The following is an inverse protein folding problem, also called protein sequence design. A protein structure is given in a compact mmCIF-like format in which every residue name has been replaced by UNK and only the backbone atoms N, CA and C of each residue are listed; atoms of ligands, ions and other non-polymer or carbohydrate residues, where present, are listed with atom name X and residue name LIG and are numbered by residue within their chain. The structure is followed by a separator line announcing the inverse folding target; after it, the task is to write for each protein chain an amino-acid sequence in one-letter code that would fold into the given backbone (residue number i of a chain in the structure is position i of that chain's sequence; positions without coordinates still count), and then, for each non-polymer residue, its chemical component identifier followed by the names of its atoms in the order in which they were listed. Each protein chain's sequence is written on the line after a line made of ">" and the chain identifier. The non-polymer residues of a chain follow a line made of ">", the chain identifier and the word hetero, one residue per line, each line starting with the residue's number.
data_IF_981783480065
#
_entry.id   IF_981783480065
#
_cell.length_a   1.000
_cell.length_b   1.000
_cell.length_c   1.000
_cell.angle_alpha   90.00
_cell.angle_beta   90.00
_cell.angle_gamma   90.00
#
_symmetry.space_group_name_H-M   'P 1'
#
loop_
_entity.id
_entity.type
_entity.pdbx_description
1 polymer ?
#
# COMPACT_ATOMS: atom_id res chain seq x y z
N UNK A 1 24.44 -15.72 6.04
CA UNK A 1 24.15 -14.84 5.13
C UNK A 1 22.52 -14.60 4.86
N UNK A 2 21.58 -16.47 4.59
CA UNK A 2 20.43 -16.12 3.97
C UNK A 2 19.21 -15.42 4.69
N UNK A 3 19.75 -15.24 6.40
CA UNK A 3 18.57 -14.27 6.85
C UNK A 3 19.26 -12.95 6.48
N UNK A 4 19.80 -12.47 6.65
CA UNK A 4 20.15 -10.82 6.27
C UNK A 4 19.30 -10.78 5.14
N UNK A 5 19.88 -11.34 4.16
CA UNK A 5 19.16 -11.31 2.62
C UNK A 5 17.59 -11.38 3.15
N UNK A 6 17.02 -11.72 3.77
CA UNK A 6 15.42 -11.96 3.65
C UNK A 6 14.93 -10.64 4.39
N UNK A 7 15.62 -10.45 5.59
CA UNK A 7 15.15 -9.49 6.11
C UNK A 7 15.56 -7.83 5.62
N UNK A 8 16.48 -7.75 4.80
CA UNK A 8 16.98 -6.48 3.38
C UNK A 8 15.49 -6.34 2.78
N UNK A 9 15.46 -8.07 2.34
CA UNK A 9 14.05 -7.93 1.51
C UNK A 9 12.80 -7.42 2.19
N UNK A 10 12.33 -7.94 3.22
CA UNK A 10 11.39 -7.67 3.81
C UNK A 10 11.05 -5.96 4.07
N UNK A 11 12.23 -5.20 4.30
CA UNK A 11 12.45 -3.95 4.72
C UNK A 11 12.65 -3.43 3.68
N UNK A 12 13.00 -3.43 1.91
CA UNK A 12 12.13 -2.94 0.91
C UNK A 12 10.74 -3.33 1.01
N UNK A 13 10.38 -4.46 1.01
CA UNK A 13 9.04 -4.63 0.70
C UNK A 13 8.20 -3.31 1.94
N UNK A 14 8.16 -3.59 2.76
CA UNK A 14 8.13 -2.59 3.50
C UNK A 14 8.34 -0.86 2.97
N UNK A 15 9.41 -0.50 2.69
CA UNK A 15 9.48 0.89 1.98
C UNK A 15 8.33 0.96 0.80
N UNK A 16 8.50 -0.35 0.10
CA UNK A 16 7.81 -0.27 -1.31
C UNK A 16 6.16 0.19 -0.74
N UNK A 17 5.60 -0.26 0.13
CA UNK A 17 4.20 -0.10 0.79
C UNK A 17 4.19 0.86 0.92
N UNK A 18 5.29 1.46 1.82
CA UNK A 18 5.02 3.00 2.77
C UNK A 18 4.95 4.21 2.35
N UNK A 19 6.42 3.77 1.33
CA UNK A 19 6.75 5.39 0.72
C UNK A 19 5.99 6.03 -0.23
N UNK A 20 5.14 5.45 -1.08
CA UNK A 20 4.18 6.04 -1.77
C UNK A 20 2.51 6.48 -0.95
N UNK A 21 2.28 5.52 0.38
CA UNK A 21 1.38 6.31 1.01
C UNK A 21 1.43 7.50 1.78
N UNK A 22 3.05 7.73 1.98
CA UNK A 22 3.61 9.02 2.80
C UNK A 22 3.79 10.18 1.05
N UNK A 23 4.12 9.59 0.08
CA UNK A 23 4.50 10.94 -1.46
C UNK A 23 2.43 10.99 -1.08
N UNK A 24 1.62 9.99 -0.94
CA UNK A 24 0.01 10.01 -1.23
C UNK A 24 -0.33 11.69 -0.27
N UNK A 25 0.38 11.51 1.13
CA UNK A 25 -0.20 12.24 2.24
C UNK A 25 0.62 13.85 2.10
N UNK A 26 1.71 13.90 1.45
CA UNK A 26 2.40 14.96 1.39
C UNK A 26 2.22 15.62 0.19
N UNK A 27 1.94 14.91 -0.75
CA UNK A 27 2.16 15.73 -2.35
C UNK A 27 0.41 16.35 -2.68
N UNK A 28 0.25 17.65 -3.05
CA UNK A 28 -0.68 18.07 -3.59
C UNK A 28 -1.01 18.45 -4.96
N UNK A 29 0.19 17.85 -5.85
CA UNK A 29 0.26 17.31 -7.22
C UNK A 29 -0.66 16.54 -7.84
N UNK A 30 -1.75 16.88 -8.48
CA UNK A 30 -3.00 15.86 -8.82
C UNK A 30 -2.14 14.95 -10.19
N UNK A 31 -0.98 14.79 -10.42
CA UNK A 31 -0.49 14.33 -11.66
C UNK A 31 0.47 13.51 -10.99
N UNK A 32 0.81 13.66 -9.47
CA UNK A 32 1.38 12.85 -8.76
C UNK A 32 0.82 11.96 -8.12
N UNK A 33 -0.46 12.30 -7.75
CA UNK A 33 -1.40 11.72 -6.98
C UNK A 33 -2.46 10.63 -7.51
N UNK A 34 -2.46 11.04 -9.17
CA UNK A 34 -2.94 9.82 -9.75
C UNK A 34 -1.97 8.50 -9.97
N UNK A 35 -0.67 9.23 -10.35
CA UNK A 35 0.21 8.17 -10.89
C UNK A 35 1.00 7.38 -9.29
N UNK A 36 0.22 7.36 -8.20
CA UNK A 36 0.39 7.06 -7.07
C UNK A 36 -0.64 5.67 -6.80
N UNK A 37 -2.05 6.65 -7.37
CA UNK A 37 -3.06 5.69 -7.10
C UNK A 37 -3.32 4.51 -8.72
N UNK A 38 -2.75 4.70 -9.61
CA UNK A 38 -2.44 3.70 -10.10
C UNK A 38 -1.37 2.84 -9.93
N UNK A 39 -0.57 3.26 -9.03
CA UNK A 39 1.21 2.47 -9.07
C UNK A 39 0.01 1.34 -7.65
N UNK A 40 -1.06 1.61 -7.03
CA UNK A 40 -1.78 0.75 -6.09
C UNK A 40 -3.16 -0.25 -7.14
N UNK A 41 -3.54 0.07 -7.69
CA UNK A 41 -4.34 -0.62 -8.23
C UNK A 41 -3.79 -1.17 -9.58
N UNK A 42 -2.61 -1.30 -10.07
CA UNK A 42 -1.48 -2.22 -10.74
C UNK A 42 -1.04 -3.08 -9.59
N UNK A 43 -0.55 -3.10 -8.23
CA UNK A 43 -0.77 -3.76 -7.53
C UNK A 43 -1.60 -4.74 -6.57
N UNK A 44 -3.10 -4.28 -6.55
CA UNK A 44 -4.00 -4.65 -5.88
C UNK A 44 -4.19 -5.83 -6.93
N UNK A 45 -4.52 -5.45 -8.63
CA UNK A 45 -4.61 -6.69 -9.32
C UNK A 45 -3.61 -7.87 -9.82
N UNK A 46 -2.33 -7.68 -9.18
CA UNK A 46 -0.85 -8.25 -9.32
C UNK A 46 -1.76 -9.18 -8.11
N UNK A 47 -1.55 -8.88 -6.93
CA UNK A 47 -2.36 -9.40 -5.80
C UNK A 47 -3.59 -10.23 -5.95
N UNK A 48 -4.54 -9.63 -6.11
CA UNK A 48 -5.70 -10.52 -6.66
C UNK A 48 -5.39 -11.57 -7.34
N UNK A 49 -4.38 -11.49 -8.95
CA UNK A 49 -4.35 -12.51 -9.74
C UNK A 49 -3.10 -13.85 -9.01
N UNK A 50 -2.51 -13.18 -8.75
CA UNK A 50 -1.13 -14.06 -8.09
C UNK A 50 -1.26 -14.99 -6.85
N UNK A 51 -2.26 -14.65 -5.77
CA UNK A 51 -2.46 -14.79 -4.62
C UNK A 51 -2.30 -14.38 -3.56
N UNK A 52 -1.21 -14.34 -3.51
CA UNK A 52 -0.64 -12.78 -2.88
C UNK A 52 1.11 -12.27 -3.62
N UNK A 53 1.45 -11.24 -3.02
CA UNK A 53 2.69 -10.64 -3.67
C UNK A 53 3.25 -11.52 -3.81
N UNK A 54 4.19 -11.39 -4.74
CA UNK A 54 5.21 -12.03 -5.18
C UNK A 54 6.78 -12.55 -3.98
N UNK A 55 6.81 -11.21 -3.42
CA UNK A 55 7.61 -10.80 -2.61
C UNK A 55 7.09 -11.41 -1.71
N UNK A 56 5.96 -11.29 -1.19
CA UNK A 56 5.68 -11.86 0.58
C UNK A 56 5.76 -13.50 -0.05
N UNK A 57 5.72 -14.00 -0.81
CA UNK A 57 5.36 -15.51 -1.42
C UNK A 57 7.14 -16.05 -1.11
N UNK A 58 8.23 -15.13 -1.71
CA UNK A 58 8.92 -15.39 -1.31
C UNK A 58 9.54 -15.13 0.08
N UNK A 59 9.20 -14.18 0.82
CA UNK A 59 9.25 -13.90 2.63
C UNK A 59 9.19 -14.95 3.46
N UNK A 60 7.76 -15.68 2.71
CA UNK A 60 7.05 -16.88 3.58
C UNK A 60 8.21 -17.74 2.64
N UNK A 61 8.34 -18.23 2.37
CA UNK A 61 9.14 -19.64 1.33
C UNK A 61 10.86 -19.76 2.23
N UNK A 62 11.40 -18.67 2.16
CA UNK A 62 13.04 -18.78 2.52
C UNK A 62 12.96 -18.13 4.27
N UNK A 63 11.65 -17.69 4.56
CA UNK A 63 11.65 -16.79 5.99
C UNK A 63 10.94 -17.01 6.78
N UNK A 64 9.47 -18.17 6.48
CA UNK A 64 8.98 -18.41 7.37
C UNK A 64 7.87 -17.44 8.15
N UNK A 65 8.13 -15.96 7.74
CA UNK A 65 6.95 -14.61 7.89
C UNK A 65 7.58 -13.70 7.11
N UNK A 66 6.45 -13.00 7.33
CA UNK A 66 5.82 -12.10 6.10
C UNK A 66 6.04 -10.80 6.82
N UNK A 67 6.14 -9.28 5.60
CA UNK A 67 5.42 -8.33 6.07
C UNK A 67 4.32 -8.18 7.12
N UNK A 68 3.15 -9.16 6.52
CA UNK A 68 1.83 -8.94 7.10
C UNK A 68 2.14 -9.54 8.65
N UNK A 69 2.95 -10.29 8.97
CA UNK A 69 2.56 -11.23 9.97
C UNK A 69 3.48 -10.52 10.86
N UNK A 70 4.95 -9.62 10.43
CA UNK A 70 5.57 -8.60 11.10
C UNK A 70 4.32 -7.51 11.64
N UNK A 71 3.93 -6.76 10.43
CA UNK A 71 2.77 -5.84 10.81
C UNK A 71 2.17 -6.14 12.21
N UNK A 72 1.90 -7.41 11.97
CA UNK A 72 0.71 -7.87 12.61
C UNK A 72 1.08 -7.96 14.37
N UNK A 73 2.23 -8.16 14.34
CA UNK A 73 2.74 -8.23 15.75
C UNK A 73 3.35 -7.16 15.94
N UNK A 74 3.31 -5.70 15.64
CA UNK A 74 3.15 -4.57 16.07
C UNK A 74 1.84 -3.74 16.20
N UNK A 75 0.75 -4.26 15.22
CA UNK A 75 -0.70 -3.97 15.57
C UNK A 75 -1.27 -4.94 14.82
N UNK A 76 -1.90 -5.52 16.81
CA UNK A 76 -2.59 -6.87 16.12
C UNK A 76 -4.20 -6.74 15.72
N UNK A 77 -3.77 -7.19 14.86
CA UNK A 77 -5.04 -7.71 14.07
C UNK A 77 -5.60 -8.90 14.36
N UNK A 78 -7.06 -9.39 14.20
CA UNK A 78 -7.44 -11.06 14.53
C UNK A 78 -7.49 -11.16 12.82
N UNK A 79 -6.42 -11.99 12.40
CA UNK A 79 -6.59 -12.06 11.30
C UNK A 79 -5.89 -13.94 11.46
N UNK A 80 -6.66 -14.67 10.49
CA UNK A 80 -5.94 -16.22 10.29
C UNK A 80 -4.89 -16.00 9.22
N UNK A 81 -3.47 -16.83 9.54
CA UNK A 81 -2.80 -17.11 8.25
C UNK A 81 -3.33 -17.27 7.01
N UNK A 82 -4.47 -18.08 7.06
CA UNK A 82 -5.18 -18.80 5.80
C UNK A 82 -5.27 -17.43 5.34
N UNK A 83 -6.00 -16.67 5.74
CA UNK A 83 -6.29 -15.10 4.90
C UNK A 83 -5.70 -14.20 4.98
N UNK A 84 -4.00 -14.38 5.04
CA UNK A 84 -2.93 -13.29 4.93
C UNK A 84 -3.50 -12.49 3.78
N UNK A 85 -3.77 -12.78 2.70
CA UNK A 85 -3.59 -12.78 1.23
C UNK A 85 -5.34 -11.16 1.14
N UNK A 86 -6.47 -11.66 1.98
CA UNK A 86 -7.60 -10.87 2.35
C UNK A 86 -6.79 -9.79 3.08
N UNK A 87 -6.11 -9.95 3.67
CA UNK A 87 -5.70 -8.68 4.62
C UNK A 87 -4.82 -7.54 3.86
N UNK A 88 -4.17 -8.07 2.80
CA UNK A 88 -3.09 -7.50 2.02
C UNK A 88 -3.92 -6.67 0.83
N UNK A 89 -5.11 -7.40 0.58
CA UNK A 89 -5.63 -7.28 -0.48
C UNK A 89 -6.88 -5.75 0.04
N UNK A 90 -7.03 -6.15 0.97
CA UNK A 90 -8.18 -4.83 2.12
C UNK A 90 -6.88 -3.27 2.48
N UNK A 91 -5.61 -3.78 2.44
CA UNK A 91 -4.20 -2.54 3.43
C UNK A 91 -4.62 -1.81 1.75
N UNK A 92 -4.13 -2.67 0.38
CA UNK A 92 -4.00 -1.95 -0.39
C UNK A 92 -4.98 -1.09 -1.14
N UNK A 93 -6.31 -1.62 -0.85
CA UNK A 93 -7.98 -0.94 -0.99
C UNK A 93 -8.34 0.28 -0.30
N UNK A 94 -7.36 -0.21 0.73
CA UNK A 94 -7.63 1.29 2.15
C UNK A 94 -6.74 2.66 1.47
N UNK A 95 -5.66 1.94 1.03
CA UNK A 95 -4.47 3.09 0.42
C UNK A 95 -4.83 3.66 -0.70
N UNK A 96 -5.92 3.24 -1.67
CA UNK A 96 -6.53 3.67 -3.13
C UNK A 96 -7.65 4.26 -2.38
N UNK A 97 -8.07 4.51 -1.87
CA UNK A 97 -9.66 5.16 -0.90
C UNK A 97 -8.51 6.19 -0.74
N UNK A 98 -7.76 6.39 0.10
CA UNK A 98 -7.31 7.28 0.75
C UNK A 98 -6.36 8.20 -0.25
N UNK A 99 -5.78 7.95 -1.46
CA UNK A 99 -5.34 8.62 -2.95
C UNK A 99 -6.71 9.29 -3.35
N UNK A 100 -7.55 8.31 -3.50
CA UNK A 100 -9.11 9.00 -4.75
C UNK A 100 -9.60 10.27 -3.96
N UNK A 101 -9.54 9.78 -2.68
CA UNK A 101 -10.72 10.67 -1.18
C UNK A 101 -9.60 12.17 -1.61
N UNK A 102 -8.28 12.11 -1.43
CA UNK A 102 -7.31 13.45 -1.52
C UNK A 102 -7.69 13.96 -2.79
N UNK A 103 -7.64 13.36 -3.97
CA UNK A 103 -7.58 13.72 -4.93
C UNK A 103 -9.40 14.93 -5.54
N UNK A 104 -9.92 13.71 -5.04
CA UNK A 104 -11.45 14.53 -4.83
C UNK A 104 -11.84 15.67 -4.11
N UNK A 105 -11.03 15.56 -2.66
CA UNK A 105 -11.00 16.92 -1.92
C UNK A 105 -9.76 17.93 -2.35
N UNK A 106 -8.70 18.11 -3.45
CA UNK A 106 -7.94 18.88 -4.11
C UNK A 106 -9.41 19.22 -5.18
N UNK A 107 -10.03 18.61 -5.97
CA UNK A 107 -10.88 18.66 -6.52
C UNK A 107 -11.56 20.10 -6.56
N UNK A 108 -12.36 19.41 -5.04
CA UNK A 108 -13.57 20.25 -4.53
C UNK A 108 -12.80 21.59 -3.83
N UNK A 109 -11.58 21.60 -3.54
CA UNK A 109 -10.85 22.90 -3.10
C UNK A 109 -10.56 23.72 -3.92
N UNK A 110 -9.89 23.24 -5.42
CA UNK A 110 -9.92 23.86 -6.55
C UNK A 110 -11.24 24.69 -7.20
N UNK A 111 -12.43 23.56 -6.86
CA UNK A 111 -13.88 24.51 -7.45
C UNK A 111 -13.81 25.69 -6.78
N UNK A 112 -14.10 25.50 -5.45
CA UNK A 112 -14.42 26.30 -4.27
C UNK A 112 -13.45 27.58 -4.30
N UNK A 113 -12.73 27.43 -4.40
CA UNK A 113 -11.50 28.53 -4.94
C UNK A 113 -11.86 29.50 -6.09
N UNK A 114 -12.47 28.72 -7.38
CA UNK A 114 -12.83 29.38 -8.14
C UNK A 114 -14.37 30.24 -8.08
N UNK A 115 -15.13 29.58 -7.30
CA UNK A 115 -16.35 30.40 -7.10
C UNK A 115 -16.16 31.34 -6.18
N UNK A 116 -15.53 31.12 -4.71
CA UNK A 116 -15.47 31.97 -4.02
C UNK A 116 -14.52 33.67 -4.20
N UNK A 117 -13.58 33.43 -4.73
CA UNK A 117 -12.70 34.45 -5.30
C UNK A 117 -12.92 34.67 -6.63
N UNK A 118 -14.01 34.68 -7.27
CA UNK A 118 -14.50 35.27 -7.89
C UNK A 118 -15.31 36.83 -7.99
#
# INVERSE_FOLDING_TARGET
>A
MQNVFIYTMMFFHFLIFSLPILVILLSDSLFVLIMMDLFFIITLILNYYYGDCPVTQIEQHYGNTTMIDTANKLFPIKYDKKNRNVVTLQWIFMAILVATTKILLLFIKSSLKKYICK
#
